data_IF_928248541240
#
_entry.id   IF_928248541240
#
_cell.length_a   1.000
_cell.length_b   1.000
_cell.length_c   1.000
_cell.angle_alpha   90.00
_cell.angle_beta   90.00
_cell.angle_gamma   90.00
#
_symmetry.space_group_name_H-M   'P 1'
#
loop_
_entity.id
_entity.type
_entity.pdbx_description
1 polymer ?
#
# COMPACT_ATOMS: atom_id res chain seq x y z
N UNK A 1 -13.61 -1.41 2.80
CA UNK A 1 -15.01 -0.24 3.21
C UNK A 1 -13.82 1.10 2.16
N UNK A 2 -12.99 1.84 2.13
CA UNK A 2 -12.46 2.88 1.60
C UNK A 2 -12.63 2.49 -0.02
N UNK A 3 -12.16 1.39 -0.61
CA UNK A 3 -11.92 0.69 -1.93
C UNK A 3 -13.53 0.87 -2.65
N UNK A 4 -14.62 0.41 -1.82
CA UNK A 4 -15.59 0.21 -2.23
C UNK A 4 -16.17 1.72 -2.36
N UNK A 5 -15.97 2.63 -1.55
CA UNK A 5 -16.40 4.01 -1.22
C UNK A 5 -15.88 5.04 -2.86
N UNK A 6 -14.68 4.56 -3.36
CA UNK A 6 -14.00 5.43 -4.43
C UNK A 6 -15.06 5.25 -5.60
N UNK A 7 -15.64 3.96 -5.88
CA UNK A 7 -16.85 3.87 -6.95
C UNK A 7 -17.13 4.75 -7.46
N UNK A 8 -17.92 5.24 -5.99
CA UNK A 8 -19.14 6.40 -5.47
C UNK A 8 -18.65 8.11 -5.10
N UNK A 9 -18.35 9.07 -6.50
CA UNK A 9 -17.26 9.32 -6.72
C UNK A 9 -18.41 10.90 -5.39
N UNK A 10 -19.57 10.60 -4.96
CA UNK A 10 -20.48 11.30 -4.07
C UNK A 10 -20.50 10.83 -2.53
N UNK A 11 -19.76 9.87 -2.59
CA UNK A 11 -19.37 9.50 -1.08
C UNK A 11 -17.90 9.93 -0.30
N UNK A 12 -16.91 9.88 -1.56
CA UNK A 12 -15.41 10.31 -1.53
C UNK A 12 -15.08 11.43 -0.30
N UNK A 13 -15.73 12.43 -0.28
CA UNK A 13 -16.14 13.59 0.55
C UNK A 13 -16.84 13.46 1.37
N UNK A 14 -17.39 12.33 1.85
CA UNK A 14 -18.61 12.35 3.09
C UNK A 14 -17.52 11.83 4.28
N UNK A 15 -18.17 12.47 5.46
CA UNK A 15 -17.54 12.28 7.12
C UNK A 15 -16.94 10.88 6.81
N UNK A 16 -17.41 9.56 6.71
CA UNK A 16 -17.39 8.12 6.48
C UNK A 16 -15.98 7.84 5.48
N UNK A 17 -16.28 8.68 4.31
CA UNK A 17 -14.67 8.49 4.08
C UNK A 17 -13.57 9.12 4.44
N UNK A 18 -13.83 10.78 4.96
CA UNK A 18 -12.62 11.51 5.76
C UNK A 18 -12.37 10.38 7.08
N UNK A 19 -13.15 9.88 8.02
CA UNK A 19 -12.74 9.52 8.76
C UNK A 19 -12.02 8.33 8.73
N UNK A 20 -12.70 6.91 7.96
CA UNK A 20 -11.67 6.04 6.97
C UNK A 20 -10.28 6.53 6.78
N UNK A 21 -10.22 7.62 6.20
CA UNK A 21 -8.49 7.86 5.19
C UNK A 21 -7.90 8.16 6.99
N UNK A 22 -8.29 8.78 7.19
CA UNK A 22 -7.74 9.49 8.97
C UNK A 22 -7.41 8.20 10.16
N UNK A 23 -8.18 7.38 9.69
CA UNK A 23 -7.46 5.93 10.55
C UNK A 23 -6.33 5.21 9.75
N UNK A 24 -6.64 5.25 8.83
CA UNK A 24 -5.40 4.40 8.04
C UNK A 24 -4.04 5.77 8.10
N UNK A 25 -4.09 6.81 7.46
CA UNK A 25 -2.99 8.02 7.73
C UNK A 25 -2.26 7.52 9.32
N UNK A 26 -3.64 7.90 10.72
CA UNK A 26 -3.03 7.21 12.13
C UNK A 26 -2.54 6.00 12.17
N UNK A 27 -2.73 4.98 11.27
CA UNK A 27 -2.44 3.96 11.64
C UNK A 27 -0.71 3.48 10.93
N UNK A 28 -0.81 4.83 10.05
CA UNK A 28 0.76 4.22 9.72
C UNK A 28 1.83 5.37 10.21
N UNK A 29 1.13 6.36 11.14
CA UNK A 29 2.09 7.21 11.45
C UNK A 29 2.45 6.14 13.18
N UNK A 30 1.09 5.69 13.55
CA UNK A 30 1.23 4.76 14.87
C UNK A 30 1.79 2.80 14.58
N UNK A 31 1.85 2.72 13.76
CA UNK A 31 2.51 1.68 13.08
C UNK A 31 3.76 0.66 13.64
N UNK A 32 4.74 1.60 14.35
CA UNK A 32 5.63 0.88 15.53
C UNK A 32 5.12 0.66 17.19
N UNK A 33 3.87 1.34 16.85
CA UNK A 33 3.22 1.62 18.56
C UNK A 33 1.38 0.67 18.72
N UNK A 34 1.31 1.04 17.63
CA UNK A 34 -0.17 0.41 17.76
C UNK A 34 -0.05 -1.03 16.92
N UNK A 35 -1.03 -2.21 17.74
CA UNK A 35 -0.93 -3.26 17.64
C UNK A 35 -2.44 -3.99 16.95
N UNK A 36 -2.88 -3.31 15.72
CA UNK A 36 -4.08 -3.90 15.31
C UNK A 36 -4.57 -5.32 15.78
N UNK A 37 -5.22 -6.08 16.52
CA UNK A 37 -5.39 -7.01 17.17
C UNK A 37 -4.11 -8.27 16.52
N UNK A 38 -4.67 -9.49 15.95
CA UNK A 38 -3.42 -10.46 16.22
C UNK A 38 -2.46 -9.96 15.04
N UNK A 39 -2.66 -8.58 13.93
CA UNK A 39 -2.04 -8.30 13.23
C UNK A 39 -1.09 -7.48 13.42
N UNK A 40 0.61 -7.73 13.58
CA UNK A 40 0.91 -6.70 13.64
C UNK A 40 1.79 -6.29 12.58
N UNK A 41 1.64 -4.73 12.89
CA UNK A 41 1.42 -3.67 11.66
C UNK A 41 3.09 -3.46 11.33
N UNK A 42 4.17 -3.56 12.05
CA UNK A 42 5.15 -2.92 12.24
C UNK A 42 6.27 -2.39 10.77
N UNK A 43 7.15 -4.07 10.76
CA UNK A 43 8.20 -4.06 9.91
C UNK A 43 7.55 -4.95 8.67
N UNK A 44 6.45 -5.70 9.36
CA UNK A 44 5.90 -6.78 8.12
C UNK A 44 4.73 -6.04 7.17
N UNK A 45 3.92 -4.63 7.79
CA UNK A 45 3.19 -4.06 6.77
C UNK A 45 4.12 -3.21 5.93
N UNK A 46 5.59 -2.69 6.49
CA UNK A 46 6.07 -1.76 4.97
C UNK A 46 6.30 -3.22 3.91
N UNK A 47 6.74 -4.24 3.99
CA UNK A 47 7.30 -4.80 2.62
C UNK A 47 6.18 -5.07 1.67
N UNK A 48 6.85 -5.06 0.75
CA UNK A 48 5.84 -5.37 -0.62
C UNK A 48 5.90 -6.82 -0.47
N UNK A 49 4.59 -6.96 -0.75
CA UNK A 49 3.67 -8.60 -0.66
C UNK A 49 3.61 -8.94 -1.88
N UNK A 50 3.45 -9.96 -2.56
CA UNK A 50 3.16 -10.76 -3.77
C UNK A 50 2.30 -12.38 -2.66
N UNK A 51 1.15 -12.17 -3.48
CA UNK A 51 0.26 -11.93 -4.21
C UNK A 51 -0.86 -10.20 -3.13
N UNK A 52 -0.98 -9.33 -3.88
CA UNK A 52 -2.27 -8.20 -3.98
C UNK A 52 -3.50 -8.83 -2.72
N UNK A 53 -3.48 -9.91 -2.29
CA UNK A 53 -4.93 -10.44 -1.58
C UNK A 53 -4.76 -9.33 0.02
N UNK A 54 -3.36 -9.83 0.75
CA UNK A 54 -3.13 -8.96 1.87
C UNK A 54 -3.30 -7.28 1.95
N UNK A 55 -3.79 -6.79 2.78
CA UNK A 55 -3.50 -5.28 3.01
C UNK A 55 -2.02 -5.33 3.44
N UNK A 56 -0.98 -4.54 2.36
CA UNK A 56 0.68 -3.89 2.72
C UNK A 56 0.04 -2.55 2.46
N UNK A 57 1.72 -1.60 2.50
CA UNK A 57 1.79 -0.48 2.13
C UNK A 57 1.46 -0.42 1.24
N UNK A 58 1.10 -1.42 0.05
CA UNK A 58 1.23 -0.62 -1.38
C UNK A 58 -0.37 -0.33 -1.66
N UNK A 59 -1.70 -1.49 -0.49
CA UNK A 59 -2.51 -1.62 -0.70
C UNK A 59 -3.29 -0.41 -0.07
N UNK A 60 -2.39 0.25 0.55
CA UNK A 60 -2.72 1.53 1.87
C UNK A 60 -2.91 2.47 1.28
N UNK A 61 -1.44 2.89 0.72
CA UNK A 61 -1.17 3.57 -0.82
C UNK A 61 -2.31 3.79 -1.84
N UNK A 62 -2.28 2.88 -2.46
CA UNK A 62 -3.67 2.87 -3.57
C UNK A 62 -4.48 3.57 -3.32
N UNK A 63 -5.08 2.82 -1.89
CA UNK A 63 -6.90 3.66 -1.48
C UNK A 63 -6.53 5.17 -1.46
N UNK A 64 -5.60 5.68 -0.41
CA UNK A 64 -5.24 6.65 0.17
C UNK A 64 -4.75 7.95 -1.00
N UNK A 65 -4.12 7.22 -2.13
CA UNK A 65 -4.22 8.22 -3.32
C UNK A 65 -5.21 8.66 -4.30
N UNK A 66 -6.19 8.21 -3.86
CA UNK A 66 -7.60 8.18 -4.64
C UNK A 66 -8.05 9.52 -3.93
N UNK A 67 -7.54 9.86 -2.40
CA UNK A 67 -8.68 10.93 -1.76
C UNK A 67 -7.75 11.97 -1.50
N UNK A 68 -8.19 13.57 -2.18
CA UNK A 68 -7.54 14.64 -2.06
C UNK A 68 -7.24 14.78 -0.93
N UNK A 69 -7.59 14.40 0.26
CA UNK A 69 -7.50 14.86 1.61
C UNK A 69 -6.31 13.89 2.11
N UNK A 70 -5.92 13.28 1.44
CA UNK A 70 -4.71 12.36 1.76
C UNK A 70 -3.76 12.42 1.35
N UNK A 71 -3.75 13.11 -0.41
CA UNK A 71 -2.64 12.97 -1.08
C UNK A 71 -1.37 13.91 -0.91
N UNK A 72 -2.09 15.28 -0.29
CA UNK A 72 -0.71 15.99 0.51
C UNK A 72 -0.93 15.91 1.54
N UNK A 73 -0.68 14.91 3.02
CA UNK A 73 -0.68 14.83 4.07
C UNK A 73 0.64 14.03 3.83
N UNK A 74 1.57 14.81 5.16
CA UNK A 74 2.79 14.17 4.97
C UNK A 74 3.04 12.72 5.52
N UNK A 75 2.11 12.07 6.12
CA UNK A 75 2.22 10.77 6.36
C UNK A 75 1.89 9.71 4.80
N UNK A 76 1.13 10.39 3.93
CA UNK A 76 1.01 9.42 3.09
C UNK A 76 2.43 10.12 2.22
N UNK A 77 3.10 11.20 1.99
CA UNK A 77 4.08 11.56 1.66
C UNK A 77 5.50 10.43 1.91
N UNK A 78 5.45 10.27 3.20
CA UNK A 78 6.36 9.31 4.04
C UNK A 78 6.15 7.84 3.53
N UNK A 79 5.02 7.73 3.49
CA UNK A 79 4.40 6.19 3.32
C UNK A 79 5.07 6.01 1.58
N UNK A 80 4.44 6.75 0.36
CA UNK A 80 5.39 6.74 -0.63
C UNK A 80 6.82 6.87 -0.69
N UNK A 81 7.53 7.59 0.31
CA UNK A 81 9.20 7.42 0.21
C UNK A 81 9.86 6.25 0.64
N UNK A 82 8.92 5.71 2.03
CA UNK A 82 9.44 4.21 1.95
C UNK A 82 8.84 3.28 0.92
N UNK A 83 8.21 3.23 -0.42
CA UNK A 83 7.79 2.13 -0.95
C UNK A 83 9.01 2.83 -2.40
N UNK A 84 9.07 3.90 -2.76
CA UNK A 84 9.90 4.46 -3.29
C UNK A 84 11.50 4.36 -3.24
N UNK A 85 11.65 4.08 -1.92
CA UNK A 85 13.31 3.52 -0.81
C UNK A 85 13.13 1.96 -1.69
N UNK A 86 12.42 1.66 -2.25
CA UNK A 86 12.41 -0.16 -2.35
C UNK A 86 12.52 -0.39 -3.58
N UNK A 87 12.73 1.18 -4.66
CA UNK A 87 13.26 0.83 -5.87
C UNK A 87 14.50 0.44 -6.28
N UNK A 88 14.66 -0.32 -7.67
CA UNK A 88 16.08 -0.49 -7.84
C UNK A 88 16.45 0.62 -8.55
N UNK A 89 17.79 0.42 -8.87
CA UNK A 89 18.12 1.67 -9.78
C UNK A 89 17.95 1.90 -11.23
N UNK A 90 16.95 0.82 -11.66
CA UNK A 90 16.23 0.61 -13.30
C UNK A 90 14.86 0.87 -12.94
N UNK A 91 14.70 1.58 -11.42
CA UNK A 91 12.98 1.66 -11.55
C UNK A 91 11.91 0.51 -11.24
N UNK A 92 12.68 -0.39 -11.13
CA UNK A 92 11.84 -1.56 -10.73
C UNK A 92 12.29 -2.35 -9.31
N UNK A 93 10.93 -3.40 -9.17
CA UNK A 93 10.62 -3.39 -7.05
C UNK A 93 10.55 -5.29 -7.48
N UNK A 94 11.21 -5.36 -6.24
CA UNK A 94 11.27 -6.80 -6.28
C UNK A 94 10.30 -7.32 -4.89
N UNK A 95 9.45 -8.43 -4.79
CA UNK A 95 8.63 -8.64 -3.82
C UNK A 95 9.38 -9.10 -3.02
N UNK A 96 9.22 -8.45 -1.31
CA UNK A 96 10.16 -8.74 0.10
C UNK A 96 9.38 -10.06 0.78
N UNK A 97 8.22 -9.96 0.44
CA UNK A 97 7.25 -11.22 1.19
C UNK A 97 6.42 -11.69 0.20
N UNK A 98 6.18 -13.25 0.40
CA UNK A 98 5.33 -13.87 -0.63
C UNK A 98 4.87 -15.05 -0.02
N UNK A 99 3.89 -15.19 -0.06
CA UNK A 99 2.78 -16.58 0.46
C UNK A 99 3.30 -17.99 0.61
N UNK A 100 3.84 -18.33 1.40
CA UNK A 100 4.16 -19.78 1.05
C UNK A 100 3.36 -20.76 0.31
N UNK A 101 1.95 -20.57 -0.03
CA UNK A 101 1.37 -21.49 -0.95
C UNK A 101 1.74 -21.56 -2.32
N UNK A 102 2.28 -20.46 -2.58
CA UNK A 102 2.26 -19.67 -4.07
C UNK A 102 3.65 -19.38 -4.61
N UNK A 103 4.66 -20.33 -3.50
CA UNK A 103 6.46 -19.90 -3.52
C UNK A 103 6.73 -20.55 -5.55
N UNK A 104 5.79 -21.60 -6.32
CA UNK A 104 6.24 -21.68 -7.58
C UNK A 104 5.45 -21.09 -8.41
N UNK A 105 5.09 -19.88 -8.04
CA UNK A 105 4.64 -18.95 -9.09
C UNK A 105 5.58 -18.02 -9.50
N UNK A 106 5.53 -17.72 -11.13
CA UNK A 106 6.44 -16.45 -11.24
C UNK A 106 6.18 -15.38 -10.90
N UNK A 107 5.21 -14.93 -10.27
CA UNK A 107 5.25 -13.60 -10.22
C UNK A 107 5.34 -13.83 -8.19
N UNK A 108 5.90 -14.73 -7.58
CA UNK A 108 5.80 -14.55 -6.79
C UNK A 108 7.52 -14.63 -5.87
N UNK A 109 8.67 -14.85 -7.29
CA UNK A 109 9.83 -15.10 -7.21
C UNK A 109 9.98 -13.60 -6.78
N UNK A 110 11.71 -13.57 -5.72
CA UNK A 110 11.79 -12.48 -5.71
C UNK A 110 12.84 -12.00 -6.60
N UNK A 111 12.25 -12.53 -7.70
CA UNK A 111 13.06 -11.44 -8.66
C UNK A 111 12.58 -10.46 -9.23
N UNK A 112 13.14 -9.26 -9.61
CA UNK A 112 12.96 -8.01 -10.27
C UNK A 112 12.23 -8.40 -11.66
N UNK A 113 11.26 -7.95 -11.47
CA UNK A 113 10.18 -8.19 -12.68
C UNK A 113 10.24 -7.21 -13.23
N UNK A 114 10.36 -7.21 -14.88
CA UNK A 114 10.50 -6.40 -15.57
C UNK A 114 9.20 -5.56 -16.22
N UNK A 115 7.82 -6.78 -15.87
CA UNK A 115 6.77 -6.51 -16.33
C UNK A 115 5.67 -6.85 -15.53
N UNK A 116 6.15 -7.02 -14.48
CA UNK A 116 4.84 -7.44 -13.31
C UNK A 116 4.20 -6.58 -12.57
N UNK A 117 3.04 -7.08 -12.45
CA UNK A 117 1.91 -6.16 -11.60
C UNK A 117 2.49 -5.57 -10.65
N UNK A 118 3.71 -6.17 -9.75
CA UNK A 118 3.95 -4.72 -8.80
C UNK A 118 4.12 -3.85 -9.89
N UNK A 119 4.77 -2.89 -10.82
CA UNK A 119 5.81 -2.13 -11.29
C UNK A 119 4.36 -1.51 -11.81
N UNK A 120 3.03 -1.50 -12.39
CA UNK A 120 1.84 -1.66 -13.32
C UNK A 120 0.95 -1.03 -12.00
N UNK A 121 1.58 -1.66 -10.71
CA UNK A 121 0.59 -1.02 -9.54
C UNK A 121 0.94 0.46 -8.75
N UNK A 122 2.66 0.38 -8.88
CA UNK A 122 3.31 1.64 -8.20
C UNK A 122 3.23 2.68 -8.79
N UNK A 123 3.35 2.75 -10.46
CA UNK A 123 3.15 3.78 -11.37
C UNK A 123 1.94 4.38 -11.08
N UNK A 124 0.43 3.72 -10.87
CA UNK A 124 -0.45 4.33 -10.85
C UNK A 124 -0.82 4.72 -9.58
N UNK A 125 0.27 4.97 -8.78
CA UNK A 125 -0.22 5.56 -6.92
C UNK A 125 0.37 6.90 -7.41
N UNK A 126 1.96 6.73 -8.42
CA UNK A 126 3.23 8.07 -8.31
C UNK A 126 2.40 9.02 -9.47
N UNK A 127 1.29 8.64 -10.25
CA UNK A 127 0.43 9.45 -11.31
C UNK A 127 -0.49 10.29 -10.06
#
# INVERSE_FOLDING_TARGET
MLKLITVYNEYKNGKEAQAGVECLLNLWDKSQELHSYMFFMGDDFRKLKVPFIWYDILHVADILSQYESAVNDSRFIDMLQVINSKAHGNGLFAPESEWKTWKEWDFTTKKIHQNGSLFWYIESINE
#
